data_IF_668397203222
#
_entry.id   IF_668397203222
#
_cell.length_a   1.000
_cell.length_b   1.000
_cell.length_c   1.000
_cell.angle_alpha   90.00
_cell.angle_beta   90.00
_cell.angle_gamma   90.00
#
_symmetry.space_group_name_H-M   'P 1'
#
loop_
_entity.id
_entity.type
_entity.pdbx_description
1 polymer ?
#
# COMPACT_ATOMS: atom_id res chain seq x y z
N UNK A 1 1.84 76.76 12.58
CA UNK A 1 2.92 75.43 12.36
C UNK A 1 2.98 74.12 12.82
N UNK A 2 2.13 73.22 11.62
CA UNK A 2 1.62 71.75 11.67
C UNK A 2 3.11 71.01 10.77
N UNK A 3 3.65 70.07 11.55
CA UNK A 3 4.40 68.92 10.96
C UNK A 3 3.83 67.67 10.58
N UNK A 4 3.49 67.51 9.53
CA UNK A 4 3.13 66.48 9.12
C UNK A 4 4.17 65.27 8.48
N UNK A 5 3.84 64.02 9.55
CA UNK A 5 5.42 63.51 9.35
C UNK A 5 4.31 62.15 8.32
N UNK A 6 5.24 62.07 7.21
CA UNK A 6 4.86 61.29 6.30
C UNK A 6 5.50 59.89 6.40
N UNK A 7 4.56 58.49 7.10
CA UNK A 7 4.97 57.52 7.16
C UNK A 7 5.42 57.17 5.65
N UNK A 8 6.72 56.85 5.23
CA UNK A 8 6.68 55.67 3.53
C UNK A 8 6.46 54.13 4.63
N UNK A 9 5.62 53.68 3.77
CA UNK A 9 5.64 52.19 4.08
C UNK A 9 6.22 51.28 2.77
N UNK A 10 7.42 51.08 3.10
CA UNK A 10 7.79 50.06 1.98
C UNK A 10 7.39 48.46 2.06
N UNK A 11 7.01 48.84 0.91
CA UNK A 11 6.32 46.83 0.16
C UNK A 11 7.58 46.45 -0.22
N UNK A 12 8.04 45.56 0.54
CA UNK A 12 9.05 44.55 0.40
C UNK A 12 8.18 43.59 -0.37
N UNK A 13 8.46 43.46 -2.00
CA UNK A 13 7.82 42.40 -2.80
C UNK A 13 8.83 41.18 -2.99
N UNK A 14 8.23 40.36 -1.97
CA UNK A 14 8.62 39.01 -1.60
C UNK A 14 8.22 38.31 -3.38
N UNK A 15 9.08 38.54 -4.23
CA UNK A 15 8.77 37.61 -5.25
C UNK A 15 8.89 35.86 -5.13
N UNK A 16 7.48 35.30 -4.95
CA UNK A 16 7.20 33.94 -4.87
C UNK A 16 8.06 33.77 -6.06
N UNK A 17 8.97 32.84 -6.26
CA UNK A 17 9.75 31.89 -7.07
C UNK A 17 8.99 30.64 -6.99
N UNK A 18 7.70 30.67 -8.08
CA UNK A 18 7.28 29.57 -8.48
C UNK A 18 8.42 28.83 -9.01
N UNK A 19 8.47 27.93 -8.01
CA UNK A 19 9.12 26.75 -8.20
C UNK A 19 8.47 25.99 -9.57
N UNK A 20 9.48 25.78 -10.22
CA UNK A 20 9.10 25.03 -11.59
C UNK A 20 9.47 23.58 -10.93
N UNK A 21 8.46 22.82 -10.05
CA UNK A 21 8.39 21.23 -9.61
C UNK A 21 6.50 21.24 -10.04
N UNK A 22 6.21 22.36 -11.38
CA UNK A 22 5.07 21.51 -11.99
C UNK A 22 5.40 20.39 -12.81
N UNK A 23 4.42 19.24 -12.11
CA UNK A 23 4.04 18.07 -12.35
C UNK A 23 5.66 16.70 -13.03
N UNK A 24 5.87 16.25 -12.47
CA UNK A 24 6.83 15.03 -13.05
C UNK A 24 5.75 14.42 -13.64
N UNK A 25 5.70 14.20 -14.54
CA UNK A 25 4.14 13.01 -15.73
C UNK A 25 4.99 11.77 -15.60
N UNK A 26 4.23 11.48 -14.36
CA UNK A 26 4.07 10.14 -14.58
C UNK A 26 3.68 8.99 -15.42
N UNK A 27 4.56 8.85 -16.41
CA UNK A 27 4.46 7.52 -17.17
C UNK A 27 5.07 6.14 -16.96
N UNK A 28 4.99 5.12 -17.83
CA UNK A 28 5.25 3.70 -17.41
C UNK A 28 7.00 3.77 -17.07
N UNK A 29 7.40 4.64 -17.75
CA UNK A 29 9.10 4.49 -17.58
C UNK A 29 9.16 5.80 -16.60
N UNK A 30 8.48 6.70 -16.27
CA UNK A 30 8.76 7.78 -14.81
C UNK A 30 7.83 6.98 -14.00
N UNK A 31 7.83 6.31 -12.98
CA UNK A 31 7.09 6.03 -11.83
C UNK A 31 7.15 7.25 -10.98
N UNK A 32 8.28 6.97 -10.35
CA UNK A 32 9.10 7.97 -9.26
C UNK A 32 9.13 9.27 -10.19
N UNK A 33 9.22 10.45 -8.76
CA UNK A 33 9.20 12.00 -9.61
C UNK A 33 9.67 12.71 -7.40
N UNK A 34 10.13 13.84 -7.94
CA UNK A 34 10.92 14.43 -6.79
C UNK A 34 9.91 15.10 -5.76
N UNK A 35 10.00 14.37 -4.09
CA UNK A 35 9.03 14.83 -3.50
C UNK A 35 8.45 13.84 -3.09
N UNK A 36 8.35 12.73 -3.96
CA UNK A 36 7.67 11.79 -3.73
C UNK A 36 8.25 10.77 -2.50
N UNK A 37 7.08 10.05 -2.07
CA UNK A 37 7.82 9.34 -0.58
C UNK A 37 8.53 7.60 -1.01
N UNK A 38 9.34 7.20 -0.82
CA UNK A 38 10.39 6.30 -0.71
C UNK A 38 11.02 5.89 -0.29
N UNK A 39 11.14 4.07 -0.19
CA UNK A 39 11.79 3.21 0.43
C UNK A 39 12.90 2.38 -0.06
N UNK A 40 14.11 2.40 -0.06
CA UNK A 40 15.09 1.42 -0.64
C UNK A 40 15.45 0.33 -0.38
N UNK A 41 15.87 -0.57 -0.97
CA UNK A 41 16.12 -1.75 -0.60
C UNK A 41 16.94 -2.49 0.76
N UNK A 42 17.83 -1.44 1.05
CA UNK A 42 18.50 -1.23 2.62
C UNK A 42 17.19 -0.68 3.43
N UNK A 43 16.43 -0.39 2.86
CA UNK A 43 14.96 -0.60 4.43
C UNK A 43 15.01 1.40 4.59
N UNK A 44 15.43 2.00 3.90
CA UNK A 44 15.95 3.51 4.42
C UNK A 44 14.54 4.05 3.59
N UNK A 45 13.72 4.87 4.87
CA UNK A 45 12.91 5.42 4.34
C UNK A 45 12.91 7.30 4.12
N UNK A 46 12.03 7.65 3.12
CA UNK A 46 12.79 9.19 2.32
C UNK A 46 12.00 9.65 1.61
N UNK A 47 12.77 10.90 1.13
CA UNK A 47 12.17 11.59 0.08
C UNK A 47 12.83 12.07 -1.09
N UNK A 48 12.21 11.56 -2.25
CA UNK A 48 13.02 12.02 -3.34
C UNK A 48 13.42 13.77 -3.34
N UNK A 49 14.65 13.82 -4.21
CA UNK A 49 15.37 15.11 -3.99
C UNK A 49 15.47 15.49 -5.41
N UNK A 50 15.29 14.63 -6.51
CA UNK A 50 15.79 14.56 -7.82
C UNK A 50 15.85 12.83 -8.45
N UNK A 51 15.62 12.98 -9.80
CA UNK A 51 15.83 11.79 -10.42
C UNK A 51 15.98 12.08 -11.72
N UNK A 52 17.10 11.52 -12.19
CA UNK A 52 18.06 11.37 -13.78
C UNK A 52 17.26 10.01 -14.40
N UNK A 53 16.69 10.93 -15.09
CA UNK A 53 16.02 9.50 -15.98
C UNK A 53 16.72 9.25 -16.96
N UNK A 54 18.46 9.42 -17.30
CA UNK A 54 19.04 8.75 -18.27
C UNK A 54 20.35 8.25 -17.39
N UNK A 55 20.23 8.44 -16.37
CA UNK A 55 21.06 7.46 -15.57
C UNK A 55 20.35 6.59 -14.91
N UNK A 56 19.12 6.47 -14.61
CA UNK A 56 18.42 5.77 -14.23
C UNK A 56 18.22 5.79 -12.44
N UNK A 57 18.93 6.98 -12.42
CA UNK A 57 18.98 6.99 -10.54
C UNK A 57 18.18 8.36 -10.16
N UNK A 58 17.76 8.04 -9.07
CA UNK A 58 17.22 9.00 -7.94
C UNK A 58 18.42 9.62 -7.20
N UNK A 59 18.15 10.91 -6.08
CA UNK A 59 18.30 10.85 -5.33
C UNK A 59 17.38 11.09 -4.05
N UNK A 60 17.76 10.83 -3.25
CA UNK A 60 16.86 10.95 -1.72
C UNK A 60 17.40 11.22 -0.55
N UNK A 61 16.31 11.78 0.60
CA UNK A 61 17.22 12.03 1.43
C UNK A 61 16.32 11.24 2.60
N UNK A 62 17.00 10.69 3.63
CA UNK A 62 16.47 9.55 4.94
C UNK A 62 15.59 10.83 5.77
N UNK A 63 14.90 10.32 6.10
CA UNK A 63 13.57 10.98 6.98
C UNK A 63 14.36 10.90 8.28
N UNK A 64 15.23 9.90 8.44
CA UNK A 64 15.41 9.38 9.95
C UNK A 64 17.03 9.95 9.93
N UNK A 65 17.90 10.02 9.33
CA UNK A 65 19.34 10.80 9.51
C UNK A 65 19.45 12.44 8.77
N UNK A 66 18.01 11.84 7.68
CA UNK A 66 18.70 13.61 7.02
C UNK A 66 19.77 13.58 5.84
N UNK A 67 20.43 12.28 5.93
CA UNK A 67 21.74 12.25 4.93
C UNK A 67 21.17 11.78 3.34
N UNK A 68 21.94 12.38 2.37
CA UNK A 68 21.19 11.66 1.29
C UNK A 68 22.43 10.69 0.49
N UNK A 69 21.27 10.15 -0.40
CA UNK A 69 21.67 8.46 -0.75
C UNK A 69 21.71 8.61 -2.62
N UNK A 70 22.50 8.33 -2.80
CA UNK A 70 21.83 7.97 -4.76
C UNK A 70 21.63 6.43 -4.59
N UNK A 71 20.59 6.35 -5.51
CA UNK A 71 20.38 5.08 -5.71
C UNK A 71 20.00 4.49 -7.12
N UNK A 72 20.15 3.41 -7.86
CA UNK A 72 19.13 3.14 -8.73
C UNK A 72 17.09 3.24 -8.76
N UNK A 73 17.19 3.27 -9.71
CA UNK A 73 15.48 4.22 -9.75
C UNK A 73 14.59 2.09 -9.15
N UNK A 74 15.07 1.83 -10.07
CA UNK A 74 14.33 0.10 -10.07
C UNK A 74 14.75 -0.51 -8.31
N UNK A 75 15.14 -0.18 -7.52
CA UNK A 75 15.31 -0.12 -6.10
C UNK A 75 14.75 0.32 -5.02
N UNK A 76 14.16 1.01 -5.73
CA UNK A 76 13.08 2.08 -4.79
C UNK A 76 11.74 1.13 -5.00
N UNK A 77 11.37 1.46 -3.98
CA UNK A 77 9.68 1.26 -3.76
C UNK A 77 8.85 2.41 -3.38
N UNK A 78 8.38 2.79 -3.74
CA UNK A 78 7.08 4.01 -4.02
C UNK A 78 6.05 4.05 -3.22
N UNK A 79 6.31 5.33 -1.73
CA UNK A 79 5.47 5.22 -0.66
C UNK A 79 3.68 5.84 -0.97
N UNK A 80 3.56 5.25 -2.39
CA UNK A 80 2.07 6.10 -3.03
C UNK A 80 1.54 4.69 -3.97
N UNK A 81 0.40 4.83 -4.08
CA UNK A 81 -0.30 3.79 -5.22
C UNK A 81 -0.81 2.39 -4.80
N UNK A 82 -0.93 2.00 -5.59
CA UNK A 82 -1.28 0.52 -5.45
C UNK A 82 -0.01 -0.50 -6.63
N UNK A 83 0.50 -1.76 -6.02
CA UNK A 83 0.91 -2.52 -7.23
C UNK A 83 0.07 -4.11 -7.06
N UNK A 84 -0.47 -4.03 -8.16
CA UNK A 84 -1.67 -5.13 -8.25
C UNK A 84 -2.93 -4.98 -7.30
N UNK A 85 -3.28 -5.67 -6.00
CA UNK A 85 -3.93 -4.89 -5.08
C UNK A 85 -3.46 -4.98 -4.07
N UNK A 86 -2.24 -4.51 -4.07
CA UNK A 86 -1.30 -3.98 -2.63
C UNK A 86 -1.57 -2.82 -2.69
N UNK A 87 -2.25 -1.84 -1.97
CA UNK A 87 -1.94 -0.37 -1.47
C UNK A 87 -1.26 0.03 -0.33
N UNK A 88 -0.19 0.58 -0.36
CA UNK A 88 0.28 1.96 0.51
C UNK A 88 -0.83 2.43 1.52
N UNK A 89 -0.35 2.15 2.98
CA UNK A 89 -1.02 2.02 4.35
C UNK A 89 -2.25 1.11 4.32
N UNK A 90 -2.29 0.14 3.65
CA UNK A 90 -3.51 -1.19 3.92
C UNK A 90 -2.75 -2.16 4.39
N UNK A 91 -3.47 -3.07 5.36
CA UNK A 91 -3.09 -4.60 6.19
C UNK A 91 -3.03 -5.17 5.54
N UNK A 92 -1.78 -5.88 5.62
CA UNK A 92 -1.62 -7.53 4.90
C UNK A 92 -1.34 -8.06 6.43
N UNK A 93 -1.21 -9.07 5.91
CA UNK A 93 -0.06 -10.36 6.94
C UNK A 93 0.66 -11.16 5.36
N UNK A 94 1.94 -11.19 5.74
CA UNK A 94 3.11 -12.14 5.18
C UNK A 94 3.37 -13.11 5.55
N UNK A 95 3.43 -14.23 4.91
CA UNK A 95 3.74 -15.22 5.07
C UNK A 95 5.08 -15.70 4.74
N UNK A 96 5.66 -16.64 5.92
CA UNK A 96 7.10 -16.57 6.76
C UNK A 96 7.46 -18.12 6.15
N UNK A 97 6.77 -19.07 6.96
CA UNK A 97 6.94 -19.85 6.43
C UNK A 97 5.46 -21.14 7.67
N UNK A 98 5.87 -22.16 7.24
CA UNK A 98 4.79 -22.83 8.08
C UNK A 98 4.48 -22.92 9.69
N UNK A 99 2.90 -22.00 9.23
CA UNK A 99 2.47 -21.53 10.82
C UNK A 99 3.28 -20.17 10.71
N UNK A 100 4.36 -19.40 10.39
CA UNK A 100 4.99 -18.20 11.17
C UNK A 100 3.97 -16.99 9.87
N UNK A 101 3.77 -16.09 10.45
CA UNK A 101 3.24 -15.02 9.99
C UNK A 101 3.78 -13.66 10.29
N UNK A 102 3.66 -12.50 10.14
CA UNK A 102 3.68 -10.90 10.44
C UNK A 102 2.66 -10.19 9.79
N UNK A 103 2.15 -9.76 10.74
CA UNK A 103 0.76 -8.38 10.78
C UNK A 103 1.91 -7.51 10.56
N UNK A 104 1.18 -6.88 9.23
CA UNK A 104 2.42 -5.48 9.02
C UNK A 104 1.40 -4.01 8.35
N UNK A 105 1.68 -3.13 8.08
CA UNK A 105 1.26 -2.12 6.99
C UNK A 105 1.92 -2.08 5.79
N UNK A 106 1.56 -1.47 4.87
CA UNK A 106 2.31 -1.23 3.50
C UNK A 106 2.95 0.04 3.57
N UNK A 107 4.07 -0.22 3.51
CA UNK A 107 4.68 1.31 3.47
C UNK A 107 4.89 1.88 2.07
N UNK A 108 5.40 0.94 1.04
CA UNK A 108 5.64 1.27 -0.32
C UNK A 108 5.59 0.04 -1.33
N UNK A 109 5.31 0.19 -2.31
CA UNK A 109 5.44 -0.64 -3.56
C UNK A 109 6.78 -0.97 -4.70
N UNK A 110 7.48 -1.13 -4.78
CA UNK A 110 8.13 -1.78 -5.87
C UNK A 110 7.42 -2.49 -7.15
N UNK A 111 6.94 -1.80 -8.27
CA UNK A 111 6.64 -2.05 -9.42
C UNK A 111 7.83 -2.76 -10.29
N UNK A 112 8.96 -2.32 -10.66
CA UNK A 112 10.21 -2.93 -11.00
C UNK A 112 10.91 -4.38 -10.80
N UNK A 113 10.66 -4.89 -9.41
CA UNK A 113 10.60 -5.90 -8.93
C UNK A 113 9.77 -6.85 -8.28
N UNK A 114 8.43 -6.75 -8.43
CA UNK A 114 6.72 -6.78 -7.89
C UNK A 114 7.34 -7.38 -6.64
N UNK A 115 7.92 -5.91 -5.66
CA UNK A 115 7.84 -6.24 -4.19
C UNK A 115 7.23 -5.05 -3.31
N UNK A 116 6.68 -5.90 -2.11
CA UNK A 116 5.73 -5.00 -1.48
C UNK A 116 6.73 -4.74 0.29
N UNK A 117 6.85 -3.35 0.14
CA UNK A 117 7.56 -3.23 1.60
C UNK A 117 6.50 -2.72 2.65
N UNK A 118 6.29 -3.47 3.87
CA UNK A 118 5.82 -3.20 4.78
C UNK A 118 6.20 -2.97 6.38
N UNK A 119 6.00 -2.48 7.23
CA UNK A 119 6.21 -2.46 8.94
C UNK A 119 5.81 -3.70 9.55
N UNK A 120 6.29 -4.81 10.15
CA UNK A 120 5.53 -5.50 10.87
C UNK A 120 4.91 -5.07 12.07
N UNK A 121 4.25 -4.90 12.91
CA UNK A 121 3.28 -4.27 14.07
C UNK A 121 3.80 -4.33 15.41
N UNK A 122 4.39 -5.68 15.25
CA UNK A 122 4.87 -6.22 16.46
C UNK A 122 6.22 -5.62 16.90
N UNK A 123 7.29 -6.09 15.64
CA UNK A 123 8.68 -5.93 15.74
C UNK A 123 8.93 -4.72 15.35
N UNK A 124 8.14 -3.57 14.51
CA UNK A 124 8.80 -2.34 14.09
C UNK A 124 9.46 -2.16 12.82
N UNK A 125 10.27 -3.27 12.76
CA UNK A 125 10.74 -3.87 11.19
C UNK A 125 10.72 -3.63 10.07
N UNK A 126 10.94 -3.10 8.94
CA UNK A 126 10.81 -3.60 7.38
C UNK A 126 11.49 -4.11 6.85
N UNK A 127 9.92 -4.78 6.31
CA UNK A 127 10.35 -6.07 5.64
C UNK A 127 9.94 -5.97 3.75
N UNK A 128 10.76 -6.46 3.10
CA UNK A 128 10.20 -6.42 1.57
C UNK A 128 10.03 -8.05 1.26
N UNK A 129 9.06 -7.87 0.92
CA UNK A 129 8.64 -9.61 0.12
C UNK A 129 7.85 -9.72 -0.93
N UNK A 130 7.55 -10.70 -2.26
CA UNK A 130 7.14 -10.55 -3.50
C UNK A 130 5.70 -10.78 -2.53
N UNK A 131 4.98 -10.05 -3.82
CA UNK A 131 3.35 -10.23 -3.44
C UNK A 131 2.55 -11.74 -3.26
N UNK A 132 3.57 -12.78 -3.37
CA UNK A 132 2.75 -13.67 -3.75
C UNK A 132 2.87 -14.38 -2.60
N UNK A 133 3.46 -14.42 -1.07
CA UNK A 133 3.84 -14.08 -0.12
C UNK A 133 3.04 -13.21 0.67
N UNK A 134 1.76 -12.38 0.48
CA UNK A 134 1.11 -11.16 1.33
C UNK A 134 -0.29 -12.00 1.12
N UNK A 135 -1.15 -11.53 2.16
CA UNK A 135 -2.26 -11.91 2.39
C UNK A 135 -2.94 -10.61 2.90
N UNK A 136 -4.11 -10.16 2.27
CA UNK A 136 -5.12 -9.13 2.32
C UNK A 136 -5.85 -9.47 3.47
N UNK A 137 -6.23 -8.75 4.04
CA UNK A 137 -7.14 -8.99 5.19
C UNK A 137 -8.67 -8.05 5.02
N UNK A 138 -8.97 -8.43 3.43
CA UNK A 138 -10.21 -8.18 2.71
C UNK A 138 -10.23 -8.90 1.47
N UNK A 139 -11.31 -9.00 1.17
CA UNK A 139 -12.04 -9.40 -0.58
C UNK A 139 -11.33 -10.86 -0.59
N UNK A 140 -12.08 -11.97 -1.58
CA UNK A 140 -12.44 -13.26 -1.67
C UNK A 140 -11.32 -13.80 -2.35
N UNK A 141 -11.13 -15.20 -2.36
CA UNK A 141 -10.55 -16.30 -3.11
C UNK A 141 -11.21 -17.54 -2.93
N UNK A 142 -11.24 -17.50 -4.10
CA UNK A 142 -12.45 -19.30 -4.57
C UNK A 142 -14.00 -19.28 -3.69
N UNK A 143 -14.46 -18.38 -3.63
CA UNK A 143 -15.60 -17.97 -2.98
C UNK A 143 -15.30 -18.40 -1.41
N UNK A 144 -14.17 -18.35 -0.59
CA UNK A 144 -13.69 -18.19 0.59
C UNK A 144 -13.40 -16.75 0.88
N UNK A 145 -13.99 -16.08 1.79
CA UNK A 145 -13.88 -14.56 1.95
C UNK A 145 -13.18 -14.15 3.68
N UNK A 146 -13.15 -13.41 3.48
CA UNK A 146 -12.49 -12.73 5.17
C UNK A 146 -13.58 -12.72 5.88
N UNK A 147 -13.74 -12.89 7.22
CA UNK A 147 -14.71 -12.86 7.90
C UNK A 147 -16.14 -14.26 7.73
N UNK A 148 -15.84 -14.49 7.19
CA UNK A 148 -16.16 -16.32 6.46
C UNK A 148 -16.15 -16.84 7.92
N UNK A 149 -16.61 -17.59 8.79
CA UNK A 149 -16.17 -18.73 9.73
C UNK A 149 -16.20 -20.14 8.38
N UNK A 150 -15.29 -21.05 8.89
CA UNK A 150 -14.83 -22.03 8.23
C UNK A 150 -14.63 -23.18 9.30
N UNK A 151 -14.62 -24.53 8.62
CA UNK A 151 -13.70 -25.28 8.95
C UNK A 151 -12.93 -25.60 8.50
N UNK A 152 -11.15 -26.10 7.81
CA UNK A 152 -10.46 -26.84 7.18
C UNK A 152 -10.64 -28.19 7.40
N UNK A 153 -10.16 -28.86 6.23
CA UNK A 153 -9.82 -30.71 6.07
C UNK A 153 -9.10 -31.08 7.03
N UNK A 154 -8.15 -30.34 7.80
CA UNK A 154 -7.50 -30.78 9.24
C UNK A 154 -8.56 -30.81 10.51
N UNK A 155 -9.89 -30.40 10.67
CA UNK A 155 -10.90 -29.99 11.52
C UNK A 155 -10.32 -28.86 11.69
N UNK A 156 -9.72 -27.68 11.53
CA UNK A 156 -9.75 -26.59 12.26
C UNK A 156 -10.93 -25.48 12.14
N UNK A 157 -11.91 -25.52 13.31
CA UNK A 157 -12.70 -24.18 13.28
C UNK A 157 -12.10 -23.24 13.35
N UNK A 158 -12.71 -21.75 12.85
CA UNK A 158 -11.79 -20.67 13.17
C UNK A 158 -13.04 -19.86 12.10
N UNK A 159 -12.08 -18.64 11.92
CA UNK A 159 -12.59 -17.28 10.91
C UNK A 159 -11.46 -16.90 10.18
N UNK A 160 -11.86 -16.46 8.84
CA UNK A 160 -10.79 -16.22 7.47
C UNK A 160 -10.31 -14.78 7.77
N UNK A 161 -9.37 -14.65 8.84
CA UNK A 161 -8.41 -13.31 8.83
C UNK A 161 -7.56 -12.45 7.48
N UNK A 162 -7.16 -13.55 6.69
CA UNK A 162 -6.66 -12.71 5.25
C UNK A 162 -7.04 -13.91 3.79
N UNK A 163 -6.22 -12.99 3.15
CA UNK A 163 -6.75 -14.07 1.38
C UNK A 163 -5.32 -13.49 1.02
N UNK A 164 -4.62 -14.71 0.06
CA UNK A 164 -3.74 -14.37 -1.09
C UNK A 164 -4.52 -15.20 -2.73
N UNK A 165 -4.92 -13.83 -3.15
CA UNK A 165 -5.54 -14.38 -4.65
C UNK A 165 -4.67 -14.82 -5.84
N UNK A 166 -3.18 -14.98 -5.13
CA UNK A 166 -1.95 -15.42 -6.13
C UNK A 166 -1.69 -16.39 -5.45
N UNK A 167 -1.42 -16.93 -4.62
CA UNK A 167 -1.20 -18.05 -4.11
C UNK A 167 -2.43 -19.08 -3.78
N UNK A 168 -3.52 -18.60 -3.95
CA UNK A 168 -4.52 -19.36 -3.12
C UNK A 168 -4.59 -19.81 -1.78
N UNK A 169 -3.98 -19.23 -1.15
CA UNK A 169 -4.01 -19.29 0.72
C UNK A 169 -4.91 -18.63 1.03
N UNK A 170 -4.98 -19.41 2.30
CA UNK A 170 -5.97 -18.24 3.58
C UNK A 170 -5.21 -18.61 4.90
N UNK A 171 -5.50 -17.04 5.61
CA UNK A 171 -5.10 -17.28 7.25
C UNK A 171 -6.57 -17.52 7.74
N UNK A 172 -6.16 -18.76 8.85
CA UNK A 172 -7.28 -19.06 9.13
C UNK A 172 -7.09 -18.80 10.75
N UNK A 173 -7.58 -18.11 11.23
CA UNK A 173 -7.64 -17.69 13.07
C UNK A 173 -8.48 -19.20 13.51
N UNK A 174 -8.10 -19.79 14.52
CA UNK A 174 -8.95 -20.73 14.92
C UNK A 174 -9.11 -20.30 16.06
N UNK A 175 -10.70 -20.53 16.50
CA UNK A 175 -12.18 -20.35 17.64
C UNK A 175 -11.33 -20.83 18.99
N UNK A 176 -10.30 -21.71 18.38
CA UNK A 176 -10.23 -22.76 20.08
C UNK A 176 -8.81 -22.38 20.19
N UNK A 177 -7.63 -21.52 19.58
CA UNK A 177 -6.27 -21.45 19.83
C UNK A 177 -6.14 -20.32 19.76
N UNK A 178 -6.81 -19.53 19.12
CA UNK A 178 -6.20 -18.12 18.23
C UNK A 178 -5.50 -18.23 17.69
N UNK A 179 -4.79 -19.38 17.22
CA UNK A 179 -3.76 -19.55 16.16
C UNK A 179 -3.88 -19.31 15.18
N UNK A 180 -3.38 -18.81 13.85
CA UNK A 180 -3.53 -18.48 12.73
C UNK A 180 -2.96 -20.01 11.83
N UNK A 181 -3.27 -20.19 10.77
CA UNK A 181 -2.91 -21.70 10.15
C UNK A 181 -2.77 -20.95 8.78
N UNK A 182 -2.23 -21.14 8.07
CA UNK A 182 -2.54 -20.60 6.90
C UNK A 182 -2.66 -21.93 5.79
N UNK A 183 -3.61 -22.23 4.72
CA UNK A 183 -4.19 -23.08 4.08
C UNK A 183 -4.41 -22.82 2.22
N UNK A 184 -4.48 -24.07 1.66
CA UNK A 184 -5.45 -23.78 0.59
C UNK A 184 -6.93 -23.27 0.45
N UNK A 185 -7.52 -22.31 -0.13
CA UNK A 185 -8.53 -22.29 -0.05
C UNK A 185 -9.31 -23.38 -0.14
N UNK A 186 -9.00 -23.91 -0.99
CA UNK A 186 -9.77 -25.63 -1.25
C UNK A 186 -10.25 -26.41 -0.33
N UNK A 187 -9.29 -26.18 0.79
CA UNK A 187 -9.24 -26.85 2.18
C UNK A 187 -10.68 -26.66 2.85
N UNK A 188 -11.24 -25.40 2.57
CA UNK A 188 -12.20 -25.37 3.73
C UNK A 188 -13.69 -25.47 3.24
N UNK A 189 -14.38 -25.74 4.42
CA UNK A 189 -15.83 -25.81 4.26
C UNK A 189 -16.13 -24.15 5.15
N UNK A 190 -17.20 -23.81 4.20
CA UNK A 190 -18.53 -22.94 5.25
C UNK A 190 -19.23 -23.11 5.61
N UNK A 191 -18.92 -22.36 7.38
CA UNK A 191 -20.19 -22.39 8.22
C UNK A 191 -21.31 -21.72 8.12
N UNK A 192 -20.62 -20.29 8.05
CA UNK A 192 -21.36 -19.01 7.89
C UNK A 192 -20.07 -18.05 6.97
N UNK A 193 -21.25 -17.51 6.21
CA UNK A 193 -21.07 -16.47 4.89
C UNK A 193 -21.00 -15.25 5.87
N UNK A 194 -19.59 -14.25 5.67
CA UNK A 194 -19.93 -13.06 5.71
C UNK A 194 -20.81 -11.92 4.50
N UNK A 195 -21.73 -11.55 5.98
CA UNK A 195 -22.43 -10.73 4.61
C UNK A 195 -21.90 -9.46 4.65
N UNK A 196 -20.46 -9.44 4.70
CA UNK A 196 -19.76 -8.27 3.93
C UNK A 196 -19.29 -8.21 2.26
N UNK A 197 -19.93 -9.65 1.93
CA UNK A 197 -19.53 -10.25 0.39
C UNK A 197 -20.67 -10.70 -0.42
N UNK A 198 -21.25 -9.95 -1.20
CA UNK A 198 -21.98 -10.53 -1.83
C UNK A 198 -22.12 -11.88 -2.93
N UNK A 199 -22.84 -12.54 -3.75
CA UNK A 199 -22.52 -13.96 -4.60
C UNK A 199 -21.28 -13.29 -5.76
N UNK A 200 -21.75 -12.84 -5.87
CA UNK A 200 -20.79 -11.87 -7.47
C UNK A 200 -19.26 -11.99 -7.06
N UNK A 201 -19.39 -10.94 -5.69
CA UNK A 201 -17.59 -11.13 -5.00
C UNK A 201 -16.88 -12.13 -5.01
N UNK A 202 -17.79 -13.11 -4.07
CA UNK A 202 -17.47 -14.22 -4.10
C UNK A 202 -17.26 -15.27 -4.87
N UNK A 203 -17.95 -15.07 -5.86
CA UNK A 203 -17.61 -15.95 -7.73
C UNK A 203 -16.47 -15.43 -8.40
N UNK A 204 -16.10 -14.48 -8.22
CA UNK A 204 -14.64 -14.00 -8.83
C UNK A 204 -13.68 -14.69 -8.17
N UNK A 205 -12.95 -15.19 -9.45
CA UNK A 205 -11.59 -16.04 -9.31
C UNK A 205 -10.43 -15.51 -7.75
N UNK A 206 -10.22 -14.15 -8.02
CA UNK A 206 -9.43 -13.25 -7.62
C UNK A 206 -10.48 -11.92 -6.88
N UNK A 207 -10.95 -11.45 -6.05
CA UNK A 207 -11.22 -9.68 -5.27
C UNK A 207 -10.46 -9.49 -4.49
N UNK A 208 -9.65 -8.23 -4.69
CA UNK A 208 -10.80 -6.81 -4.48
C UNK A 208 -10.41 -6.02 -6.13
N UNK A 209 -11.59 -6.21 -7.13
CA UNK A 209 -11.07 -5.10 -7.90
C UNK A 209 -12.08 -3.68 -7.72
N UNK A 210 -10.80 -3.05 -7.01
CA UNK A 210 -10.59 -1.13 -6.97
C UNK A 210 -10.47 -1.21 -8.15
N UNK A 211 -11.09 -0.30 -8.88
CA UNK A 211 -10.81 -0.76 -10.55
C UNK A 211 -9.47 -0.30 -10.61
N UNK A 212 -9.00 -0.85 -11.77
CA UNK A 212 -7.83 -0.96 -12.21
C UNK A 212 -7.46 0.08 -12.74
N UNK A 213 -8.23 1.17 -12.93
CA UNK A 213 -7.85 2.43 -13.63
C UNK A 213 -7.41 3.35 -12.90
N UNK A 214 -6.39 3.43 -12.79
CA UNK A 214 -5.03 4.15 -12.54
C UNK A 214 -5.27 4.20 -11.09
N UNK A 215 -3.76 4.87 -9.63
CA UNK A 215 -3.42 6.06 -10.22
C UNK A 215 -2.13 6.11 -9.39
N UNK A 216 -1.47 6.68 -10.24
CA UNK A 216 -0.07 7.02 -10.41
C UNK A 216 -0.26 8.62 -11.27
N UNK A 217 -1.78 9.07 -11.59
CA UNK A 217 -2.51 10.19 -12.28
C UNK A 217 -2.45 11.34 -10.96
N UNK A 218 -2.03 12.53 -11.44
CA UNK A 218 -2.58 13.48 -10.46
C UNK A 218 -4.10 13.77 -10.77
N UNK A 219 -4.59 14.70 -9.90
CA UNK A 219 -5.80 15.03 -9.61
C UNK A 219 -7.44 13.84 -10.03
N UNK A 220 -8.12 13.34 -9.19
CA UNK A 220 -9.35 13.55 -9.36
C UNK A 220 -10.33 13.37 -7.73
N UNK A 221 -10.93 15.08 -7.60
CA UNK A 221 -11.93 15.58 -7.07
C UNK A 221 -13.35 14.42 -6.78
N UNK A 222 -13.44 12.96 -6.14
CA UNK A 222 -14.15 12.42 -5.99
C UNK A 222 -15.12 13.09 -5.21
N UNK A 223 -16.03 13.84 -5.38
CA UNK A 223 -17.40 14.32 -4.09
C UNK A 223 -18.37 12.88 -4.57
N UNK A 224 -18.10 12.04 -3.21
CA UNK A 224 -19.09 11.53 -3.10
C UNK A 224 -20.54 12.31 -2.78
N UNK A 225 -21.83 12.54 -3.63
CA UNK A 225 -23.13 12.67 -3.09
C UNK A 225 -23.74 10.88 -2.82
N UNK A 226 -23.92 10.88 -1.76
CA UNK A 226 -24.59 9.68 -1.30
C UNK A 226 -26.27 9.65 -1.67
N UNK A 227 -26.99 8.94 -2.52
CA UNK A 227 -28.43 9.46 -2.67
C UNK A 227 -28.84 8.45 -1.09
N UNK A 228 -29.93 9.75 -0.62
CA UNK A 228 -30.56 9.74 0.80
C UNK A 228 -31.72 8.58 0.46
N UNK A 229 -31.92 7.51 0.47
CA UNK A 229 -33.42 6.22 0.13
C UNK A 229 -34.05 7.26 1.11
N UNK A 230 -35.15 7.30 0.28
CA UNK A 230 -36.64 7.48 1.14
C UNK A 230 -37.28 6.36 1.92
#
# INVERSE_FOLDING_TARGET
MKINVLFAVILVGVNMHSSLADDCTRTKDQLICPGDPVVSDDRIVGRVLSVNPNQQTIVFRSDSTGNTFIREKSTMALGLGCLEMYCVRERIIAFVSNDQYIFGTILAVNPYQNTIVFRGHISGNIFIKNFVSLALMFGCVQGTCVNDSVISADRIKGTVIAVNPFSEAVALQSDETESVYIRDSKTFSSIERSYIYDDYQRSQPRFPLVDSRLYLSADIKFSLHMPQLR
#
